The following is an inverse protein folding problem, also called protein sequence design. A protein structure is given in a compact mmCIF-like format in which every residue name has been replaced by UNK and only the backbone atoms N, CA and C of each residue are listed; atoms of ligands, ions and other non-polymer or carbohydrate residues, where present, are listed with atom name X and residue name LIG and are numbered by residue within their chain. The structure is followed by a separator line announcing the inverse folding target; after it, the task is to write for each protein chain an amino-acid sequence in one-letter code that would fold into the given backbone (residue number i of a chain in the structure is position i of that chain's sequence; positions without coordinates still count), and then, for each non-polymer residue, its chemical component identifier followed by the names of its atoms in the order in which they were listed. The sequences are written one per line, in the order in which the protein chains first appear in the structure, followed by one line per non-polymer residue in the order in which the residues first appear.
data_IF_388949408860
#
_entry.id   IF_388949408860
#
_cell.length_a   1.000
_cell.length_b   1.000
_cell.length_c   1.000
_cell.angle_alpha   90.00
_cell.angle_beta   90.00
_cell.angle_gamma   90.00
#
_symmetry.space_group_name_H-M   'P 1'
#
loop_
_entity.id
_entity.type
_entity.pdbx_description
1 polymer ?
#
# COMPACT_ATOMS: atom_id res chain seq x y z
N UNK A 1 7.74 1.77 -5.58
CA UNK A 1 6.49 2.05 -4.66
C UNK A 1 5.57 3.14 -4.72
N UNK A 2 4.32 3.41 -4.64
CA UNK A 2 3.77 4.70 -5.06
C UNK A 2 2.65 4.74 -3.84
N UNK A 3 2.81 5.96 -3.25
CA UNK A 3 1.33 6.21 -2.07
C UNK A 3 0.61 7.30 -3.07
N UNK A 4 -0.78 7.02 -2.10
CA UNK A 4 -1.69 8.00 -2.89
C UNK A 4 -2.26 8.22 -2.09
N UNK A 5 -3.14 9.36 -1.99
CA UNK A 5 -4.22 9.64 -0.65
C UNK A 5 -5.60 10.12 -1.40
N UNK A 6 -6.60 9.85 -1.66
CA UNK A 6 -7.73 10.61 -1.62
C UNK A 6 -8.78 10.77 -0.73
N UNK A 7 -8.64 12.43 -0.07
CA UNK A 7 -9.00 13.08 0.71
C UNK A 7 -10.81 12.63 0.77
N UNK A 8 -11.15 13.04 -0.44
CA UNK A 8 -13.04 12.88 -0.45
C UNK A 8 -13.44 11.44 0.23
N UNK A 9 -12.70 10.85 -0.23
CA UNK A 9 -13.11 9.26 0.48
C UNK A 9 -12.64 8.44 1.49
N UNK A 10 -11.49 9.29 1.84
CA UNK A 10 -10.63 9.39 3.21
C UNK A 10 -10.20 7.61 3.07
N UNK A 11 -9.35 7.71 1.54
CA UNK A 11 -8.51 6.00 1.08
C UNK A 11 -7.58 6.26 0.58
N UNK A 12 -6.42 5.36 1.61
CA UNK A 12 -4.88 5.55 1.27
C UNK A 12 -4.52 4.22 0.30
N UNK A 13 -3.78 4.08 -0.74
CA UNK A 13 -3.21 2.96 -1.63
C UNK A 13 -1.84 3.05 -1.52
N UNK A 14 -1.35 2.21 -1.75
CA UNK A 14 0.14 1.84 -1.33
C UNK A 14 0.52 1.05 -2.48
N UNK A 15 1.00 1.46 -3.46
CA UNK A 15 1.07 0.28 -4.91
C UNK A 15 2.35 -0.40 -4.77
N UNK A 16 2.40 -1.44 -4.71
CA UNK A 16 4.24 -1.87 -4.72
C UNK A 16 4.78 -2.78 -5.74
N UNK A 17 3.77 -2.70 -6.92
CA UNK A 17 3.71 -3.82 -8.16
C UNK A 17 3.09 -2.71 -9.62
N UNK A 18 3.82 -2.47 -10.44
CA UNK A 18 2.99 -2.20 -11.98
C UNK A 18 1.61 -3.67 -12.28
N UNK A 19 2.56 -4.91 -11.96
CA UNK A 19 1.89 -5.83 -12.68
C UNK A 19 0.08 -5.66 -12.06
N UNK A 20 -0.64 -6.21 -13.35
CA UNK A 20 -2.43 -5.68 -12.74
C UNK A 20 -2.65 -6.94 -11.73
N UNK A 21 -3.82 -6.60 -11.36
CA UNK A 21 -4.47 -6.97 -10.17
C UNK A 21 -5.31 -8.10 -10.81
N UNK A 22 -5.31 -9.52 -10.18
CA UNK A 22 -6.19 -10.08 -10.73
C UNK A 22 -7.31 -10.93 -9.26
N UNK A 23 -7.20 -10.23 -8.66
CA UNK A 23 -8.25 -10.09 -6.53
C UNK A 23 -7.47 -9.51 -5.83
N UNK A 24 -8.48 -9.25 -4.96
CA UNK A 24 -8.64 -8.69 -3.82
C UNK A 24 -8.76 -9.46 -2.61
N UNK A 25 -7.86 -9.43 -1.81
CA UNK A 25 -8.20 -10.06 -0.30
C UNK A 25 -8.12 -9.08 0.40
N UNK A 26 -9.66 -9.15 1.28
CA UNK A 26 -9.78 -8.51 2.45
C UNK A 26 -8.94 -9.18 3.66
N UNK A 27 -8.34 -8.19 4.21
CA UNK A 27 -7.50 -9.05 5.56
C UNK A 27 -7.78 -8.42 6.60
N UNK A 28 -8.60 -7.11 6.54
CA UNK A 28 -9.28 -6.82 7.86
C UNK A 28 -10.44 -5.56 7.44
N UNK A 29 -11.91 -4.95 7.91
CA UNK A 29 -12.28 -4.28 7.60
C UNK A 29 -12.24 -2.88 7.06
N UNK A 30 -12.00 -3.02 5.58
CA UNK A 30 -11.36 -2.12 5.06
C UNK A 30 -9.63 -1.70 4.43
N UNK A 31 -9.19 -2.86 5.05
CA UNK A 31 -8.01 -3.09 4.85
C UNK A 31 -7.44 -4.14 3.56
N UNK A 32 -7.88 -3.72 2.26
CA UNK A 32 -7.67 -4.32 1.05
C UNK A 32 -6.10 -4.87 0.30
N UNK A 33 -6.04 -6.24 -0.09
CA UNK A 33 -4.59 -6.31 -0.65
C UNK A 33 -4.84 -7.04 -2.38
N UNK A 34 -5.00 -6.02 -3.08
CA UNK A 34 -4.80 -6.74 -4.29
C UNK A 34 -3.29 -7.92 -5.08
N UNK A 35 -4.00 -8.56 -5.07
CA UNK A 35 -3.25 -9.78 -5.84
C UNK A 35 -3.33 -10.14 -7.13
N UNK A 36 -2.00 -10.98 -7.40
CA UNK A 36 -2.10 -11.69 -9.13
C UNK A 36 -2.76 -13.26 -8.63
N UNK A 37 -3.31 -13.90 -9.68
CA UNK A 37 -3.23 -15.42 -9.79
C UNK A 37 -2.05 -16.09 -8.71
N UNK A 38 -0.82 -15.41 -8.45
CA UNK A 38 0.17 -15.86 -8.31
C UNK A 38 0.08 -15.53 -6.80
N UNK A 39 -0.34 -14.53 -6.30
CA UNK A 39 -0.31 -14.49 -4.81
C UNK A 39 0.94 -13.19 -4.79
N UNK A 40 0.78 -12.93 -5.59
CA UNK A 40 1.85 -11.38 -5.91
C UNK A 40 1.13 -10.28 -5.26
N UNK A 41 2.01 -9.34 -4.59
CA UNK A 41 1.00 -8.26 -3.76
C UNK A 41 1.38 -7.42 -4.80
N UNK A 42 0.06 -6.93 -5.28
CA UNK A 42 0.17 -5.52 -6.10
C UNK A 42 0.20 -4.24 -5.42
N UNK A 43 -0.64 -4.07 -4.44
CA UNK A 43 -0.87 -3.18 -3.73
C UNK A 43 -1.94 -2.91 -2.25
N UNK A 44 -1.93 -1.69 -1.48
CA UNK A 44 -2.55 -2.14 -0.32
C UNK A 44 -3.63 -1.36 -0.40
N UNK A 45 -5.25 -1.39 -0.03
CA UNK A 45 -6.33 -0.50 0.09
C UNK A 45 -6.44 0.16 1.60
N UNK A 46 -6.45 1.44 1.94
CA UNK A 46 -7.19 1.46 3.51
C UNK A 46 -8.23 2.40 3.20
N UNK A 47 -9.09 1.81 3.81
CA UNK A 47 -10.79 2.78 3.74
C UNK A 47 -10.50 3.57 5.19
N UNK A 48 -10.71 4.70 4.98
CA UNK A 48 -11.02 5.58 6.44
C UNK A 48 -9.89 5.39 7.11
N UNK A 49 -9.03 6.15 6.24
CA UNK A 49 -7.36 5.77 6.80
C UNK A 49 -7.41 6.92 7.92
N UNK A 50 -7.59 7.77 7.90
CA UNK A 50 -7.60 8.95 8.78
C UNK A 50 -8.15 8.37 10.11
N UNK A 51 -8.88 7.20 10.47
CA UNK A 51 -9.21 6.62 11.86
C UNK A 51 -8.85 6.13 12.04
N UNK A 52 -7.74 5.53 11.16
CA UNK A 52 -6.97 3.97 11.52
C UNK A 52 -5.28 4.97 11.64
N UNK A 53 -4.65 5.86 11.30
CA UNK A 53 -3.74 6.25 11.85
C UNK A 53 -3.39 7.36 11.11
N UNK A 54 -2.38 8.64 12.11
CA UNK A 54 -2.20 9.59 11.21
C UNK A 54 -1.56 9.55 10.25
N UNK A 55 -2.03 10.39 8.89
CA UNK A 55 -2.21 10.46 7.54
C UNK A 55 -0.55 10.73 7.50
N UNK A 56 -0.08 11.89 8.30
CA UNK A 56 1.30 12.36 7.75
C UNK A 56 2.68 11.03 8.08
N UNK A 57 1.72 9.77 8.32
CA UNK A 57 2.42 8.93 8.69
C UNK A 57 2.97 8.12 6.90
N UNK A 58 2.45 8.35 5.86
CA UNK A 58 2.11 8.52 4.62
C UNK A 58 3.52 8.87 4.41
N UNK A 59 4.30 10.10 5.12
CA UNK A 59 5.11 10.91 4.56
C UNK A 59 6.38 10.21 5.15
N UNK A 60 6.28 9.89 6.25
CA UNK A 60 7.84 9.39 6.77
C UNK A 60 8.21 7.43 6.08
N UNK A 61 9.55 7.96 5.56
CA UNK A 61 10.01 7.09 4.71
C UNK A 61 11.16 6.66 5.71
N UNK A 62 11.60 5.40 6.33
CA UNK A 62 12.99 4.69 6.89
C UNK A 62 13.76 3.59 5.84
N UNK A 63 14.47 3.46 5.57
CA UNK A 63 15.48 2.10 4.90
C UNK A 63 16.50 2.24 5.53
N UNK A 64 17.11 0.61 5.75
CA UNK A 64 18.61 0.37 5.90
C UNK A 64 19.14 1.25 4.89
N UNK A 65 20.54 1.99 5.54
CA UNK A 65 21.45 1.94 4.33
C UNK A 65 22.05 0.88 3.18
N UNK A 66 22.44 -0.55 3.63
CA UNK A 66 22.47 -1.11 3.42
C UNK A 66 22.06 -2.29 2.04
N UNK A 67 20.43 -1.89 1.96
CA UNK A 67 19.67 -2.12 1.46
C UNK A 67 20.13 -1.49 -0.26
N UNK A 68 20.44 0.23 -0.53
CA UNK A 68 20.50 0.82 -1.81
C UNK A 68 21.53 -0.02 -2.10
N UNK A 69 22.59 -0.04 -1.42
CA UNK A 69 24.07 -0.41 -1.54
C UNK A 69 23.94 -1.85 -2.24
N UNK A 70 23.43 -2.79 -1.82
CA UNK A 70 23.33 -4.23 -2.12
C UNK A 70 22.76 -4.58 -2.92
N UNK A 71 21.67 -4.13 -3.71
CA UNK A 71 21.49 -4.99 -4.71
C UNK A 71 19.56 -4.30 -4.72
N UNK A 72 19.38 -3.57 -4.56
CA UNK A 72 18.46 -2.62 -5.22
C UNK A 72 18.18 -2.99 -6.55
#
# INVERSE_FOLDING_TARGET
MKISYDKEVDAAYIRLSELKPTGVIEIKEGINVDVTDKGEIIGIEILDAAKKFPLKSLFIYEYEPDLILSRV
#
